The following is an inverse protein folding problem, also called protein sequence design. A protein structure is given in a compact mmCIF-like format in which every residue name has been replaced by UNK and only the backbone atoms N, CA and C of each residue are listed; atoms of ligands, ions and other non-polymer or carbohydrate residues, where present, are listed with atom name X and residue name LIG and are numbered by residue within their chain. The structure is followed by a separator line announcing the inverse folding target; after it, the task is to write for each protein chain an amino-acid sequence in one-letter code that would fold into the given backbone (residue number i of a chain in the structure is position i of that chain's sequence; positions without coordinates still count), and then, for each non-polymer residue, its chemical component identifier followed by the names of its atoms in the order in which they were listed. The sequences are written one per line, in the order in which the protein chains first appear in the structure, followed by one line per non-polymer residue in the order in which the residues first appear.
data_IF_128648498927
#
_entry.id   IF_128648498927
#
_cell.length_a   1.000
_cell.length_b   1.000
_cell.length_c   1.000
_cell.angle_alpha   90.00
_cell.angle_beta   90.00
_cell.angle_gamma   90.00
#
_symmetry.space_group_name_H-M   'P 1'
#
loop_
_entity.id
_entity.type
_entity.pdbx_description
1 polymer ?
#
# COMPACT_ATOMS: atom_id res chain seq x y z
N UNK A 1 -33.20 -7.67 14.70
CA UNK A 1 -33.17 -7.81 13.63
C UNK A 1 -31.63 -7.01 13.18
N UNK A 2 -30.79 -7.03 12.23
CA UNK A 2 -29.41 -6.56 12.39
C UNK A 2 -29.37 -4.97 12.21
N UNK A 3 -28.74 -4.55 13.33
CA UNK A 3 -27.92 -2.88 13.32
C UNK A 3 -27.00 -3.11 12.23
N UNK A 4 -27.48 -2.86 10.71
CA UNK A 4 -26.09 -2.45 10.10
C UNK A 4 -25.26 -1.41 10.29
N UNK A 5 -24.25 -2.00 10.59
CA UNK A 5 -22.94 -0.89 10.62
C UNK A 5 -22.56 -1.03 8.85
N UNK A 6 -23.26 -0.04 8.72
CA UNK A 6 -22.32 0.83 7.17
C UNK A 6 -21.04 0.46 7.77
N UNK A 7 -20.29 -0.03 7.57
CA UNK A 7 -18.70 0.06 7.33
C UNK A 7 -18.55 1.07 6.63
N UNK A 8 -17.53 2.29 7.43
CA UNK A 8 -16.87 3.51 6.97
C UNK A 8 -17.10 2.98 5.29
N UNK A 9 -16.86 4.03 4.62
CA UNK A 9 -16.60 3.76 3.03
C UNK A 9 -15.22 4.27 3.11
N UNK A 10 -14.17 3.41 3.06
CA UNK A 10 -12.87 3.62 2.58
C UNK A 10 -12.57 4.95 1.94
N UNK A 11 -12.17 5.43 1.76
CA UNK A 11 -11.93 6.72 0.42
C UNK A 11 -10.90 5.81 -0.38
N UNK A 12 -11.39 5.94 -1.73
CA UNK A 12 -10.36 5.46 -2.72
C UNK A 12 -9.49 6.16 -3.02
N UNK A 13 -7.73 5.98 -3.29
CA UNK A 13 -7.38 6.75 -4.15
C UNK A 13 -6.14 5.96 -4.96
N UNK A 14 -6.03 6.47 -6.36
CA UNK A 14 -5.12 5.72 -7.80
C UNK A 14 -4.21 6.40 -7.43
N UNK A 15 -3.17 5.44 -7.64
CA UNK A 15 -1.63 5.40 -7.90
C UNK A 15 -1.20 4.74 -9.27
N UNK A 16 -0.23 5.98 -9.86
CA UNK A 16 -0.01 5.33 -11.28
C UNK A 16 1.30 4.87 -10.79
N UNK A 17 1.65 3.62 -11.03
CA UNK A 17 3.33 3.31 -11.37
C UNK A 17 3.87 2.70 -12.29
N UNK A 18 3.06 2.68 -13.56
CA UNK A 18 3.72 2.78 -14.88
C UNK A 18 4.73 1.68 -14.87
N UNK A 19 5.64 1.88 -15.54
CA UNK A 19 7.02 1.01 -15.71
C UNK A 19 8.16 0.34 -14.55
N UNK A 20 7.71 1.96 -13.97
CA UNK A 20 8.53 1.52 -12.49
C UNK A 20 8.75 0.46 -11.83
N UNK A 21 9.92 -0.12 -11.87
CA UNK A 21 10.38 -1.34 -11.13
C UNK A 21 10.18 -1.22 -9.38
N UNK A 22 10.37 -3.02 -9.42
CA UNK A 22 10.31 -2.74 -7.96
C UNK A 22 10.43 -1.95 -6.92
N UNK A 23 12.09 -1.52 -6.78
CA UNK A 23 12.35 -0.83 -5.70
C UNK A 23 11.88 1.09 -5.80
N UNK A 24 11.32 1.20 -7.20
CA UNK A 24 11.00 2.49 -7.20
C UNK A 24 9.41 2.43 -7.24
N UNK A 25 8.83 1.68 -7.36
CA UNK A 25 7.31 1.43 -7.25
C UNK A 25 7.00 1.26 -5.77
N UNK A 26 7.79 0.65 -4.94
CA UNK A 26 7.85 0.48 -3.27
C UNK A 26 7.62 1.95 -2.75
N UNK A 27 8.89 2.72 -3.27
CA UNK A 27 9.46 4.08 -2.62
C UNK A 27 8.16 4.69 -3.13
N UNK A 28 7.74 5.27 -4.25
CA UNK A 28 5.87 5.89 -4.73
C UNK A 28 5.08 5.38 -3.78
N UNK A 29 4.90 4.38 -3.70
CA UNK A 29 3.90 3.92 -2.78
C UNK A 29 3.89 4.19 -1.41
N UNK A 30 4.88 4.14 -0.41
CA UNK A 30 5.85 4.67 0.66
C UNK A 30 5.22 5.76 0.71
N UNK A 31 5.88 6.58 -0.02
CA UNK A 31 5.79 8.12 0.13
C UNK A 31 4.18 8.69 0.07
N UNK A 32 3.00 8.08 -0.84
CA UNK A 32 1.68 8.07 -1.20
C UNK A 32 1.07 8.03 0.21
N UNK A 33 1.09 6.75 0.99
CA UNK A 33 0.74 6.32 2.10
C UNK A 33 0.91 6.85 3.09
N UNK A 34 2.02 7.12 3.13
CA UNK A 34 2.52 8.45 4.68
C UNK A 34 1.45 9.52 4.66
N UNK A 35 1.44 10.01 3.55
CA UNK A 35 -0.02 11.35 3.65
C UNK A 35 -1.45 10.34 3.89
N UNK A 36 -1.67 9.57 3.81
CA UNK A 36 -2.91 9.10 3.88
C UNK A 36 -3.54 9.00 4.70
N UNK A 37 -4.80 8.89 5.28
CA UNK A 37 -5.55 8.09 6.37
C UNK A 37 -5.77 7.06 6.72
N UNK A 38 -5.80 6.52 8.15
CA UNK A 38 -5.84 4.99 8.07
C UNK A 38 -7.18 4.70 7.47
N UNK A 39 -7.62 3.44 7.17
CA UNK A 39 -8.48 2.59 6.52
C UNK A 39 -8.27 3.22 4.92
N UNK A 40 -7.50 4.27 4.16
CA UNK A 40 -7.70 4.66 3.08
C UNK A 40 -7.31 3.38 2.62
N UNK A 41 -7.92 3.07 0.99
CA UNK A 41 -7.50 2.42 -0.03
C UNK A 41 -7.04 2.54 -1.30
N UNK A 42 -5.40 2.22 -1.40
CA UNK A 42 -5.08 3.01 -2.21
C UNK A 42 -4.98 1.98 -3.35
N UNK A 43 -5.27 1.80 -5.03
CA UNK A 43 -5.32 1.08 -5.92
C UNK A 43 -3.92 1.37 -6.94
N UNK A 44 -3.10 0.41 -6.66
CA UNK A 44 -1.73 0.84 -7.19
C UNK A 44 -1.93 0.10 -9.14
N UNK A 45 -1.54 0.53 -9.68
CA UNK A 45 -1.66 0.03 -11.08
C UNK A 45 -0.15 0.06 -11.40
N UNK A 46 0.19 -0.87 -11.64
CA UNK A 46 1.75 -1.17 -12.26
C UNK A 46 1.65 -2.25 -13.11
N UNK A 47 2.82 -2.49 -14.33
CA UNK A 47 3.29 -3.25 -14.90
C UNK A 47 4.58 -4.56 -14.69
N UNK A 48 5.06 -3.94 -13.65
CA UNK A 48 6.19 -4.66 -12.47
C UNK A 48 5.66 -6.19 -12.71
N UNK A 49 6.21 -6.93 -13.14
CA UNK A 49 6.02 -8.64 -13.58
C UNK A 49 6.04 -8.98 -11.73
N UNK A 50 7.08 -8.33 -10.87
CA UNK A 50 7.19 -8.70 -9.37
C UNK A 50 6.58 -8.31 -8.43
N UNK A 51 5.58 -7.16 -8.60
CA UNK A 51 4.62 -6.66 -7.91
C UNK A 51 3.51 -7.66 -7.41
N UNK A 52 2.78 -8.80 -7.76
CA UNK A 52 2.23 -9.75 -7.14
C UNK A 52 3.20 -9.86 -6.02
N UNK A 53 4.63 -10.29 -5.69
CA UNK A 53 5.53 -11.18 -5.23
C UNK A 53 5.35 -10.22 -3.64
N UNK A 54 5.87 -8.86 -4.30
CA UNK A 54 6.75 -8.20 -3.44
C UNK A 54 5.73 -7.08 -2.74
N UNK A 55 4.22 -6.57 -3.25
CA UNK A 55 3.30 -6.16 -2.48
C UNK A 55 2.78 -6.59 -1.10
N UNK A 56 2.80 -7.76 -1.44
CA UNK A 56 2.49 -8.74 -0.20
C UNK A 56 3.22 -8.74 1.18
N UNK A 57 4.68 -8.81 0.77
CA UNK A 57 5.57 -8.82 1.38
C UNK A 57 6.33 -7.74 1.96
N UNK A 58 6.20 -6.59 1.48
CA UNK A 58 6.01 -4.94 1.76
C UNK A 58 4.70 -4.62 2.87
N UNK A 59 3.77 -4.97 2.62
CA UNK A 59 2.39 -4.70 3.30
C UNK A 59 2.82 -5.51 4.97
N UNK A 60 3.17 -6.49 4.66
CA UNK A 60 3.25 -7.11 6.04
C UNK A 60 4.52 -7.05 6.45
N UNK A 61 5.50 -6.35 6.21
CA UNK A 61 6.92 -5.53 7.23
C UNK A 61 6.25 -4.06 7.25
N UNK A 62 5.44 -3.50 6.21
CA UNK A 62 5.33 -2.30 7.09
C UNK A 62 4.09 -1.83 7.86
N UNK A 63 2.75 -3.33 8.13
CA UNK A 63 2.17 -3.54 9.02
C UNK A 63 0.44 -2.84 7.68
N UNK A 64 0.97 -2.52 7.14
CA UNK A 64 0.04 -2.06 5.61
C UNK A 64 -1.20 -3.51 5.64
N UNK A 65 -2.50 -3.87 4.90
CA UNK A 65 -2.95 -4.37 4.11
C UNK A 65 -3.10 -4.75 3.09
N UNK A 66 -2.68 -6.15 2.63
CA UNK A 66 -2.60 -6.21 0.95
C UNK A 66 -3.71 -7.07 0.70
N UNK A 67 -4.80 -6.26 -0.10
CA UNK A 67 -6.35 -6.53 -0.52
C UNK A 67 -6.18 -7.30 -1.50
N UNK A 68 -5.16 -7.61 -2.47
CA UNK A 68 -5.31 -8.55 -3.71
C UNK A 68 -5.53 -7.35 -4.71
N UNK A 69 -5.67 -8.37 -5.73
CA UNK A 69 -5.86 -7.39 -7.39
C UNK A 69 -7.52 -6.81 -7.75
N UNK A 70 -7.29 -5.63 -7.85
CA UNK A 70 -8.63 -5.32 -8.32
C UNK A 70 -8.82 -5.78 -10.35
N UNK A 71 -9.90 -5.59 -10.05
CA UNK A 71 -10.14 -5.80 -11.80
C UNK A 71 -10.09 -4.12 -12.77
N UNK A 72 -9.28 -4.53 -13.43
CA UNK A 72 -8.95 -2.87 -13.94
C UNK A 72 -8.21 -3.24 -15.57
N UNK A 73 -8.41 -2.28 -16.25
CA UNK A 73 -7.27 -2.68 -17.60
C UNK A 73 -5.53 -2.79 -17.72
N UNK A 74 -5.83 -2.03 -17.00
CA UNK A 74 -3.92 -2.53 -16.35
C UNK A 74 -4.00 -3.40 -15.02
N UNK A 75 -3.39 -4.28 -14.49
CA UNK A 75 -2.80 -4.49 -13.35
C UNK A 75 -2.59 -3.71 -12.27
N UNK A 76 -3.83 -4.02 -11.29
CA UNK A 76 -3.77 -2.87 -10.67
C UNK A 76 -3.73 -3.75 -9.20
N UNK A 77 -3.71 -3.13 -7.86
CA UNK A 77 -3.48 -4.03 -6.39
C UNK A 77 -4.25 -2.93 -5.82
N UNK A 78 -4.79 -3.73 -4.96
CA UNK A 78 -5.44 -2.74 -3.54
C UNK A 78 -4.99 -2.91 -2.32
N UNK A 79 -4.30 -1.68 -1.45
CA UNK A 79 -3.52 -1.92 -0.35
C UNK A 79 -4.13 -1.32 0.74
N UNK A 80 -4.51 -1.55 1.85
CA UNK A 80 -5.09 -0.29 2.73
C UNK A 80 -4.41 0.43 3.43
N UNK A 81 -4.54 1.12 4.03
CA UNK A 81 -3.60 2.06 4.95
C UNK A 81 -3.88 1.61 6.10
N UNK A 82 -3.07 1.09 7.12
CA UNK A 82 -3.40 1.00 8.64
C UNK A 82 -2.83 2.30 9.45
N UNK A 83 -3.12 2.69 10.64
CA UNK A 83 -2.51 3.63 11.51
C UNK A 83 -1.19 3.49 11.91
N UNK A 84 -0.94 2.21 12.20
CA UNK A 84 0.83 2.33 12.97
C UNK A 84 1.40 1.60 11.84
N UNK A 85 1.67 2.06 10.70
CA UNK A 85 2.89 1.48 9.72
C UNK A 85 3.91 1.25 10.08
N UNK A 86 4.74 0.48 10.59
CA UNK A 86 6.07 0.02 11.17
C UNK A 86 6.81 1.65 10.29
N UNK A 87 7.87 2.45 11.02
CA UNK A 87 8.23 3.57 10.21
C UNK A 87 9.47 2.65 9.65
N UNK A 88 9.64 2.96 8.36
CA UNK A 88 10.65 2.89 7.35
C UNK A 88 11.54 3.93 7.40
N UNK A 89 12.68 3.38 6.52
CA UNK A 89 13.67 4.52 6.20
C UNK A 89 13.86 5.55 5.04
N UNK A 90 13.48 6.58 4.93
CA UNK A 90 13.38 7.20 3.54
C UNK A 90 13.92 6.85 2.54
N UNK A 91 15.62 6.72 2.79
CA UNK A 91 16.26 5.67 1.90
C UNK A 91 16.47 4.77 1.57
N UNK A 92 15.91 3.86 2.42
CA UNK A 92 16.08 2.28 2.61
C UNK A 92 14.51 1.76 2.79
N UNK A 93 13.60 1.90 1.92
CA UNK A 93 12.06 1.33 2.72
C UNK A 93 11.56 -0.11 2.87
N UNK A 94 13.33 -0.84 2.60
CA UNK A 94 12.89 -2.53 3.21
C UNK A 94 13.91 -2.27 4.40
N UNK A 95 14.30 -1.02 4.76
CA UNK A 95 14.78 -1.32 6.58
C UNK A 95 14.17 -0.50 7.40
N UNK A 96 13.41 -0.98 8.55
CA UNK A 96 12.54 -0.52 9.31
C UNK A 96 13.68 0.81 10.01
N UNK A 97 12.59 2.03 10.36
CA UNK A 97 13.41 2.87 11.05
C UNK A 97 14.00 2.46 12.53
N UNK A 98 15.31 2.82 13.17
CA UNK A 98 15.23 1.91 14.62
C UNK A 98 14.58 2.93 15.61
N UNK A 99 14.00 2.51 16.20
CA UNK A 99 13.17 3.57 17.21
C UNK A 99 14.30 4.52 18.19
N UNK A 100 14.28 5.35 18.40
CA UNK A 100 15.27 6.39 18.73
C UNK A 100 15.11 5.95 20.08
N UNK A 101 15.59 5.45 20.94
CA UNK A 101 16.20 5.21 22.49
C UNK A 101 16.70 6.15 22.42
#
# INVERSE_FOLDING_TARGET
MRDGKIGAVADVVVVEGGDLGCARLLVLLRARVAELAEGTVVHLSTRDPIAPIDLPVWCRMTGHEYLGTVEAAVPTYAVRVTAAPAATDPANPWRRARDAS
#
